data_IF_101410898214
#
_entry.id   IF_101410898214
#
_cell.length_a   1.000
_cell.length_b   1.000
_cell.length_c   1.000
_cell.angle_alpha   90.00
_cell.angle_beta   90.00
_cell.angle_gamma   90.00
#
_symmetry.space_group_name_H-M   'P 1'
#
loop_
_entity.id
_entity.type
_entity.pdbx_description
1 polymer ?
#
# COMPACT_ATOMS: atom_id res chain seq x y z
N UNK A 1 -18.58 8.55 -12.40
CA UNK A 1 -19.76 7.95 -13.65
C UNK A 1 -21.44 7.78 -12.86
N UNK A 2 -21.42 8.19 -11.82
CA UNK A 2 -23.02 8.56 -11.07
C UNK A 2 -23.58 10.01 -11.68
N UNK A 3 -22.27 11.07 -11.73
CA UNK A 3 -22.63 12.51 -12.13
C UNK A 3 -23.14 12.83 -12.94
N UNK A 4 -22.42 11.82 -13.96
CA UNK A 4 -23.51 12.25 -15.48
C UNK A 4 -22.50 12.73 -16.27
N UNK A 5 -21.08 13.41 -15.88
CA UNK A 5 -20.03 13.88 -16.24
C UNK A 5 -19.71 13.09 -17.87
N UNK A 6 -19.40 11.63 -17.37
CA UNK A 6 -19.05 10.55 -18.37
C UNK A 6 -20.11 9.15 -19.30
N UNK A 7 -21.20 10.24 -19.67
CA UNK A 7 -22.22 9.61 -20.57
C UNK A 7 -21.72 8.39 -21.16
N UNK A 8 -20.60 7.50 -21.69
CA UNK A 8 -20.36 6.92 -22.86
C UNK A 8 -19.75 5.63 -21.21
N UNK A 9 -19.11 6.05 -20.44
CA UNK A 9 -18.47 4.88 -19.59
C UNK A 9 -19.59 4.68 -18.40
N UNK A 10 -19.31 3.25 -18.75
CA UNK A 10 -20.20 2.24 -17.77
C UNK A 10 -19.52 1.17 -16.86
N UNK A 11 -19.23 1.70 -15.30
CA UNK A 11 -18.27 0.88 -14.88
C UNK A 11 -19.12 -0.15 -14.25
N UNK A 12 -18.42 -1.42 -14.44
CA UNK A 12 -19.36 -2.96 -14.13
C UNK A 12 -18.10 -3.64 -12.92
N UNK A 13 -17.13 -3.18 -12.83
CA UNK A 13 -16.36 -3.87 -12.03
C UNK A 13 -15.11 -3.42 -11.65
N UNK A 14 -14.76 -3.39 -10.15
CA UNK A 14 -13.52 -2.92 -9.69
C UNK A 14 -12.56 -4.26 -9.30
N UNK A 15 -11.48 -4.64 -9.48
CA UNK A 15 -10.32 -5.63 -9.05
C UNK A 15 -9.31 -4.68 -8.45
N UNK A 16 -8.82 -5.21 -6.95
CA UNK A 16 -7.94 -4.70 -6.07
C UNK A 16 -7.00 -5.22 -5.42
N UNK A 17 -5.79 -5.65 -6.57
CA UNK A 17 -4.80 -6.67 -5.47
C UNK A 17 -3.66 -6.43 -4.48
N UNK A 18 -3.49 -6.64 -3.85
CA UNK A 18 -2.10 -6.14 -2.40
C UNK A 18 -2.44 -4.91 -2.66
N UNK A 19 -3.72 -4.65 -2.12
CA UNK A 19 -4.09 -3.37 -1.72
C UNK A 19 -3.93 -2.56 0.02
N UNK A 20 -3.69 -1.81 0.09
CA UNK A 20 -3.79 -0.71 1.41
C UNK A 20 -5.31 0.03 1.55
N UNK A 21 -6.01 -0.34 2.09
CA UNK A 21 -7.37 0.44 2.12
C UNK A 21 -8.37 1.23 3.29
N UNK A 22 -7.59 -0.09 4.48
CA UNK A 22 -8.31 1.15 5.75
C UNK A 22 -6.43 0.35 6.10
N UNK A 23 -5.92 1.25 6.48
CA UNK A 23 -4.38 1.17 6.97
C UNK A 23 -4.66 1.41 8.45
N UNK A 24 -5.56 1.64 9.22
CA UNK A 24 -6.01 1.26 10.85
C UNK A 24 -6.04 0.37 10.92
N UNK A 25 -6.98 -1.12 10.28
CA UNK A 25 -7.05 -2.26 10.30
C UNK A 25 -5.37 -2.66 10.17
N UNK A 26 -5.07 -3.03 8.78
CA UNK A 26 -4.33 -3.44 8.02
C UNK A 26 -3.09 -3.93 9.17
N UNK A 27 -2.62 -2.51 9.74
CA UNK A 27 -1.57 -2.12 10.35
C UNK A 27 -1.27 -2.94 11.65
N UNK A 28 -2.53 -2.95 12.23
CA UNK A 28 -2.83 -3.81 13.54
C UNK A 28 -2.48 -5.76 13.18
N UNK A 29 -2.53 -6.08 11.78
CA UNK A 29 -3.12 -7.41 11.28
C UNK A 29 -1.44 -8.22 11.31
N UNK A 30 -0.16 -7.08 10.97
CA UNK A 30 1.27 -7.62 10.97
C UNK A 30 1.67 -8.24 11.53
N UNK A 31 1.22 -8.21 12.77
CA UNK A 31 1.90 -9.00 14.16
C UNK A 31 1.22 -10.40 14.22
N UNK A 32 0.33 -10.52 14.06
CA UNK A 32 -0.65 -11.79 14.12
C UNK A 32 -0.65 -12.52 12.77
N UNK A 33 0.16 -11.67 11.55
CA UNK A 33 0.50 -12.84 10.29
C UNK A 33 1.93 -13.26 10.59
N UNK A 34 3.00 -12.16 11.13
CA UNK A 34 4.58 -12.93 11.13
C UNK A 34 4.80 -14.10 11.71
N UNK A 35 3.24 -14.05 13.13
CA UNK A 35 3.12 -15.30 13.95
C UNK A 35 2.92 -16.39 13.34
N UNK A 36 1.92 -16.35 12.53
CA UNK A 36 1.13 -17.55 12.08
C UNK A 36 1.75 -17.89 10.74
N UNK A 37 2.52 -17.14 10.40
CA UNK A 37 3.62 -17.85 9.38
C UNK A 37 4.93 -18.32 9.72
N UNK A 38 5.31 -18.40 11.14
CA UNK A 38 6.98 -18.37 12.05
C UNK A 38 7.85 -17.60 11.20
N UNK A 39 7.55 -16.03 11.13
CA UNK A 39 8.49 -15.27 10.41
C UNK A 39 9.41 -14.58 12.11
N UNK A 40 8.31 -14.20 12.86
CA UNK A 40 8.76 -14.23 14.03
C UNK A 40 8.36 -15.24 15.42
N UNK A 41 9.21 -14.11 16.42
CA UNK A 41 8.58 -15.54 18.08
C UNK A 41 7.72 -14.40 19.03
N UNK A 42 7.17 -15.02 19.76
CA UNK A 42 6.50 -13.89 20.71
C UNK A 42 6.17 -12.91 21.20
N UNK A 43 7.87 -12.52 21.94
CA UNK A 43 8.18 -11.17 21.87
C UNK A 43 8.63 -10.05 21.25
N UNK A 44 8.96 -10.39 19.86
CA UNK A 44 8.78 -9.87 18.59
C UNK A 44 7.57 -9.09 18.14
N UNK A 45 6.33 -10.10 18.26
CA UNK A 45 5.37 -9.66 17.86
C UNK A 45 4.64 -9.18 19.06
N UNK A 46 4.89 -9.04 20.51
CA UNK A 46 4.51 -7.91 21.84
C UNK A 46 4.94 -7.07 21.27
N UNK A 47 6.34 -6.54 20.76
CA UNK A 47 6.42 -5.45 20.68
C UNK A 47 6.02 -4.70 19.71
N UNK A 48 5.72 -5.55 18.40
CA UNK A 48 4.92 -4.64 17.02
C UNK A 48 3.13 -4.26 17.99
N UNK A 49 2.86 -5.19 18.80
CA UNK A 49 1.64 -4.80 19.26
C UNK A 49 1.44 -3.62 20.68
N UNK A 50 2.66 -3.67 20.91
CA UNK A 50 2.65 -2.25 21.86
C UNK A 50 3.23 -1.05 20.99
N UNK A 51 3.41 -1.16 20.16
CA UNK A 51 3.55 0.12 18.90
C UNK A 51 2.30 0.48 18.25
N UNK A 52 1.30 -0.79 18.02
CA UNK A 52 -0.11 -0.21 17.45
C UNK A 52 -0.88 0.61 17.73
N UNK A 53 -1.50 0.91 19.16
CA UNK A 53 -2.04 1.81 19.18
C UNK A 53 -1.53 2.86 19.21
N UNK A 54 -0.71 3.71 19.18
CA UNK A 54 0.31 4.97 18.83
C UNK A 54 0.11 5.33 16.95
N UNK A 55 0.25 4.15 16.73
CA UNK A 55 0.10 3.51 15.16
C UNK A 55 -1.52 4.49 14.61
N UNK A 56 -3.02 3.57 14.89
CA UNK A 56 -3.59 4.17 15.18
C UNK A 56 -3.75 4.97 15.52
N UNK A 57 -3.92 5.28 16.49
CA UNK A 57 -4.01 6.97 16.75
C UNK A 57 -3.97 8.21 15.76
N UNK A 58 -2.53 8.11 15.40
CA UNK A 58 -1.63 8.46 14.49
C UNK A 58 -2.32 8.36 12.54
N UNK A 59 -3.11 7.70 12.43
CA UNK A 59 -3.65 7.35 11.63
C UNK A 59 -5.11 8.48 11.38
N UNK A 60 -5.73 7.63 12.42
CA UNK A 60 -7.25 8.29 12.86
C UNK A 60 -7.05 9.92 13.02
N UNK A 61 -5.36 10.65 13.04
CA UNK A 61 -5.41 12.15 13.21
C UNK A 61 -5.14 12.36 11.90
N UNK A 62 -4.60 12.11 11.14
CA UNK A 62 -4.71 11.62 9.45
C UNK A 62 -5.59 11.80 8.43
N UNK A 63 -6.95 11.85 9.24
CA UNK A 63 -8.01 11.88 8.52
C UNK A 63 -8.47 10.32 8.45
N UNK A 64 -8.37 9.08 9.30
CA UNK A 64 -8.78 7.58 9.06
C UNK A 64 -10.20 7.60 8.02
N UNK A 65 -11.08 8.56 8.20
CA UNK A 65 -12.29 8.35 7.46
C UNK A 65 -12.47 9.52 6.77
N UNK A 66 -12.32 9.14 5.41
CA UNK A 66 -12.68 10.65 4.42
C UNK A 66 -14.13 10.03 4.43
N UNK A 67 -15.12 10.86 4.73
CA UNK A 67 -16.78 10.96 4.73
C UNK A 67 -16.61 11.16 2.86
N UNK A 68 -17.33 9.94 1.72
CA UNK A 68 -17.16 10.25 0.41
C UNK A 68 -17.17 11.96 -0.36
N UNK A 69 -18.10 12.91 0.44
CA UNK A 69 -18.27 13.87 0.34
C UNK A 69 -17.74 14.90 1.44
N UNK A 70 -17.25 14.49 2.44
CA UNK A 70 -16.46 15.84 3.21
C UNK A 70 -15.61 16.38 1.80
N UNK A 71 -15.38 18.04 2.33
CA UNK A 71 -14.06 19.12 2.06
C UNK A 71 -12.89 18.30 2.12
N UNK A 72 -11.95 18.33 1.01
CA UNK A 72 -10.86 18.10 1.41
C UNK A 72 -9.81 18.86 1.86
N UNK A 73 -9.30 18.23 2.74
CA UNK A 73 -7.97 18.94 3.83
C UNK A 73 -7.48 20.23 3.66
N UNK A 74 -7.86 21.21 4.15
CA UNK A 74 -6.53 22.14 3.33
C UNK A 74 -4.86 21.42 3.24
N UNK A 75 -4.48 22.42 2.03
CA UNK A 75 -3.12 21.65 1.57
C UNK A 75 -1.79 22.06 2.83
N UNK A 76 -1.51 21.17 3.24
CA UNK A 76 0.11 21.75 4.56
C UNK A 76 -0.23 21.19 5.69
N UNK A 77 -1.23 21.31 6.16
CA UNK A 77 -1.45 20.96 7.81
C UNK A 77 -1.91 19.63 7.78
N UNK A 78 -2.48 19.36 7.23
CA UNK A 78 -2.74 17.00 6.87
C UNK A 78 -1.09 16.28 6.26
N UNK A 79 -0.84 17.24 5.70
CA UNK A 79 0.30 16.19 5.09
C UNK A 79 1.08 16.12 6.58
N UNK A 80 1.32 16.94 6.92
CA UNK A 80 2.70 16.55 8.05
C UNK A 80 1.81 15.59 9.39
N UNK A 81 0.92 15.40 9.78
CA UNK A 81 -0.15 15.06 10.64
C UNK A 81 0.12 13.08 9.64
N UNK A 82 -0.38 13.38 8.29
CA UNK A 82 0.05 11.75 7.77
C UNK A 82 1.29 11.32 7.70
N UNK A 83 2.53 12.23 7.41
CA UNK A 83 3.41 11.95 6.93
C UNK A 83 3.99 10.91 8.50
N UNK A 84 3.63 11.92 9.65
CA UNK A 84 3.78 11.19 11.03
C UNK A 84 3.39 9.87 10.96
N UNK A 85 2.24 9.58 10.55
CA UNK A 85 1.13 8.63 10.94
C UNK A 85 2.25 7.72 10.64
N UNK A 86 2.42 7.89 8.63
CA UNK A 86 3.35 6.79 8.08
C UNK A 86 4.80 6.48 8.61
N UNK A 87 5.32 7.25 9.42
CA UNK A 87 6.29 7.13 10.17
C UNK A 87 6.37 6.76 11.46
N UNK A 88 5.28 6.83 11.85
CA UNK A 88 5.18 5.51 13.39
C UNK A 88 5.08 4.16 12.70
N UNK A 89 3.50 3.91 11.73
CA UNK A 89 2.88 2.59 11.26
C UNK A 89 4.70 2.03 10.74
N UNK A 90 5.21 2.77 9.92
CA UNK A 90 6.08 1.99 9.45
C UNK A 90 7.01 1.24 10.54
N UNK A 91 7.17 1.77 11.53
CA UNK A 91 8.49 1.02 12.53
C UNK A 91 7.56 -0.27 12.95
N UNK A 92 6.49 -0.79 12.27
CA UNK A 92 5.76 -2.46 12.86
C UNK A 92 6.28 -3.44 11.72
N UNK A 93 6.01 -2.72 10.63
CA UNK A 93 6.52 -3.92 9.53
C UNK A 93 8.12 -4.01 9.69
N UNK A 94 8.67 -2.88 9.82
CA UNK A 94 9.66 -3.21 9.42
C UNK A 94 10.79 -3.61 10.98
N UNK A 95 9.91 -3.20 12.11
CA UNK A 95 10.71 -4.50 13.16
C UNK A 95 10.41 -5.43 13.35
N UNK A 96 9.48 -6.09 12.46
CA UNK A 96 9.46 -7.17 12.52
C UNK A 96 9.84 -7.84 11.57
N UNK A 97 10.29 -7.44 10.29
CA UNK A 97 11.77 -7.79 9.17
C UNK A 97 12.44 -7.84 9.87
N UNK A 98 13.30 -6.39 10.63
CA UNK A 98 14.53 -6.73 10.93
C UNK A 98 14.67 -8.39 12.10
N UNK A 99 13.83 -8.85 12.42
CA UNK A 99 13.57 -9.86 13.53
C UNK A 99 13.73 -11.27 12.53
N UNK A 100 12.69 -11.13 11.30
CA UNK A 100 12.75 -12.31 10.53
C UNK A 100 13.89 -12.70 9.59
N UNK A 101 14.98 -11.10 9.06
CA UNK A 101 16.07 -11.30 8.45
C UNK A 101 15.67 -11.44 6.74
N UNK A 102 16.44 -12.19 6.53
CA UNK A 102 16.68 -12.04 5.27
C UNK A 102 15.10 -12.97 4.50
N UNK A 103 14.41 -12.55 4.19
CA UNK A 103 12.75 -12.85 3.88
C UNK A 103 12.58 -11.73 2.81
N UNK A 104 11.91 -11.83 1.65
CA UNK A 104 11.29 -11.31 0.53
C UNK A 104 10.06 -10.80 1.65
N UNK A 105 9.54 -9.15 1.16
CA UNK A 105 8.17 -8.95 1.89
C UNK A 105 6.98 -9.28 0.83
N UNK A 106 7.16 -9.70 -0.32
CA UNK A 106 6.67 -9.98 -0.98
C UNK A 106 5.96 -11.54 -1.48
N UNK A 107 6.64 -12.10 -0.86
CA UNK A 107 6.60 -13.63 -1.13
C UNK A 107 7.71 -14.44 0.54
N UNK A 108 6.92 -14.67 1.49
CA UNK A 108 7.97 -15.35 2.79
C UNK A 108 8.54 -16.12 2.58
N UNK A 109 8.04 -16.93 1.50
CA UNK A 109 9.19 -18.29 1.08
C UNK A 109 10.36 -18.10 0.43
N UNK A 110 10.34 -16.21 0.07
CA UNK A 110 11.69 -16.42 -0.82
C UNK A 110 12.45 -15.32 0.24
N UNK A 111 14.03 -15.65 -0.51
CA UNK A 111 15.13 -14.31 0.20
C UNK A 111 14.43 -13.29 -0.89
N UNK A 112 15.50 -12.38 -0.20
CA UNK A 112 15.80 -10.99 -0.98
C UNK A 112 16.68 -10.84 -2.80
N UNK A 113 16.37 -10.72 -3.82
CA UNK A 113 17.21 -11.07 -4.85
C UNK A 113 18.51 -10.25 -4.71
N UNK A 114 18.54 -9.24 -4.37
CA UNK A 114 19.52 -8.04 -4.16
C UNK A 114 19.05 -6.97 -2.70
N UNK A 115 20.15 -6.33 -2.18
CA UNK A 115 20.01 -5.41 -0.94
C UNK A 115 18.76 -3.89 -1.69
N UNK A 116 18.65 -3.76 -2.95
CA UNK A 116 17.97 -2.53 -2.74
C UNK A 116 16.39 -2.82 -3.17
N UNK A 117 16.31 -4.05 -3.98
CA UNK A 117 14.89 -4.41 -3.94
C UNK A 117 14.44 -6.14 -3.60
N UNK A 118 13.81 -6.43 -3.55
CA UNK A 118 13.38 -8.30 -3.45
C UNK A 118 13.32 -8.89 -4.37
N UNK A 119 12.93 -8.47 -5.67
CA UNK A 119 12.70 -9.09 -6.96
C UNK A 119 14.05 -8.14 -8.00
N UNK A 120 14.97 -9.09 -8.56
CA UNK A 120 15.69 -8.36 -9.94
C UNK A 120 14.73 -8.08 -10.83
N UNK A 121 14.40 -6.67 -11.48
CA UNK A 121 13.81 -6.37 -12.40
C UNK A 121 14.77 -5.63 -13.76
N UNK A 122 16.11 -6.05 -13.78
CA UNK A 122 16.93 -5.60 -14.68
C UNK A 122 16.77 -5.85 -16.36
N UNK A 123 16.14 -6.98 -16.61
CA UNK A 123 15.32 -7.61 -17.90
C UNK A 123 14.16 -6.21 -17.88
N UNK A 124 13.47 -6.37 -17.21
CA UNK A 124 12.48 -5.45 -17.45
C UNK A 124 12.81 -3.73 -17.72
N UNK A 125 13.34 -3.60 -16.86
CA UNK A 125 14.30 -2.11 -16.79
C UNK A 125 15.19 -1.75 -18.25
N UNK A 126 16.21 -2.98 -18.70
CA UNK A 126 16.28 -2.85 -20.10
C UNK A 126 15.55 -2.82 -21.17
N UNK A 127 14.50 -3.61 -21.20
CA UNK A 127 13.79 -3.53 -22.43
C UNK A 127 12.50 -2.67 -22.75
N UNK A 128 11.74 -2.21 -21.25
CA UNK A 128 11.27 -0.54 -21.07
C UNK A 128 12.14 0.55 -21.66
N UNK A 129 13.72 0.57 -21.38
CA UNK A 129 14.71 2.00 -21.46
C UNK A 129 15.15 1.84 -22.68
N UNK A 130 14.56 0.53 -23.49
CA UNK A 130 15.10 0.61 -25.38
C UNK A 130 14.52 1.71 -26.19
N UNK A 131 15.32 2.75 -26.86
CA UNK A 131 14.85 3.72 -27.88
C UNK A 131 13.62 3.06 -28.46
N UNK A 132 13.49 2.04 -29.19
CA UNK A 132 12.26 1.42 -29.85
C UNK A 132 11.13 1.55 -28.97
N UNK A 133 11.27 0.63 -28.18
CA UNK A 133 10.29 -0.01 -26.76
C UNK A 133 9.38 1.88 -26.37
N UNK A 134 10.35 2.32 -25.80
CA UNK A 134 9.89 4.32 -25.88
C UNK A 134 9.07 4.78 -26.78
N UNK A 135 9.92 4.78 -27.89
CA UNK A 135 8.90 5.45 -29.06
C UNK A 135 7.83 4.87 -29.69
N UNK A 136 7.59 3.46 -29.43
CA UNK A 136 6.37 2.80 -29.82
C UNK A 136 5.28 2.87 -28.27
N UNK A 137 5.89 3.02 -27.18
CA UNK A 137 4.55 3.46 -26.32
C UNK A 137 4.67 5.15 -26.04
N UNK A 138 4.95 5.99 -26.71
CA UNK A 138 5.06 7.34 -27.20
C UNK A 138 5.31 8.00 -25.50
N UNK A 139 6.19 7.39 -24.59
CA UNK A 139 6.51 7.99 -23.64
C UNK A 139 7.44 8.70 -23.58
N UNK A 140 8.10 9.32 -24.92
CA UNK A 140 9.48 10.16 -25.13
C UNK A 140 10.49 10.07 -24.68
N UNK A 141 11.45 10.92 -23.60
CA UNK A 141 12.75 10.25 -22.74
C UNK A 141 12.43 10.19 -21.52
N UNK A 142 11.17 9.97 -21.35
CA UNK A 142 11.24 9.56 -19.53
C UNK A 142 11.75 8.49 -19.79
N UNK A 143 12.75 8.27 -18.80
CA UNK A 143 12.75 6.52 -18.00
C UNK A 143 12.30 6.17 -17.38
N UNK A 144 12.00 4.21 -17.56
CA UNK A 144 11.57 3.69 -16.73
C UNK A 144 12.39 3.63 -15.91
N UNK A 145 11.89 3.61 -14.20
CA UNK A 145 12.57 2.55 -12.66
C UNK A 145 11.46 1.86 -12.28
N UNK A 146 11.79 1.51 -11.50
CA UNK A 146 11.01 0.02 -11.29
C UNK A 146 10.24 1.31 -10.13
N UNK A 147 10.72 1.53 -9.16
CA UNK A 147 10.05 2.80 -8.29
C UNK A 147 10.86 3.94 -8.31
N UNK A 148 9.80 4.97 -8.89
CA UNK A 148 10.46 6.07 -8.49
C UNK A 148 9.95 7.27 -7.37
N UNK A 149 11.46 7.28 -6.89
CA UNK A 149 11.45 7.87 -5.01
C UNK A 149 10.84 9.28 -5.27
N UNK A 150 10.30 10.20 -6.40
CA UNK A 150 9.49 11.17 -6.62
C UNK A 150 8.04 10.65 -6.54
N UNK A 151 7.36 9.71 -6.71
CA UNK A 151 6.14 9.23 -6.77
C UNK A 151 5.95 8.36 -5.33
N UNK A 152 6.79 7.95 -5.06
CA UNK A 152 6.90 7.66 -3.45
C UNK A 152 6.62 8.68 -2.78
N UNK A 153 7.64 9.57 -2.70
CA UNK A 153 7.29 10.71 -1.98
C UNK A 153 6.07 11.28 -2.16
N UNK A 154 5.88 11.79 -2.98
CA UNK A 154 4.12 12.71 -3.50
C UNK A 154 2.94 11.92 -2.88
N UNK A 155 3.11 10.42 -3.02
CA UNK A 155 1.86 9.83 -2.23
C UNK A 155 2.07 8.90 -0.97
N UNK A 156 3.35 9.69 0.15
CA UNK A 156 3.18 9.20 0.88
C UNK A 156 1.99 9.44 1.84
N UNK A 157 1.64 10.65 1.94
CA UNK A 157 0.45 11.48 2.31
C UNK A 157 -0.76 10.57 2.36
N UNK A 158 -0.63 9.85 1.28
CA UNK A 158 -2.21 9.21 0.74
C UNK A 158 -2.58 7.86 1.86
N UNK A 159 -1.12 7.29 1.83
CA UNK A 159 -1.18 5.92 2.63
C UNK A 159 -1.98 5.67 3.33
N UNK A 160 -2.08 6.50 4.59
CA UNK A 160 -2.80 6.43 5.59
C UNK A 160 -4.18 6.71 5.81
N UNK A 161 -4.87 6.98 4.56
CA UNK A 161 -6.21 7.70 3.95
C UNK A 161 -7.07 6.26 4.43
N UNK A 162 -8.28 5.79 4.71
CA UNK A 162 -9.46 4.78 4.64
C UNK A 162 -10.14 4.91 3.37
N UNK A 163 -9.87 4.26 2.27
CA UNK A 163 -10.63 4.16 1.28
C UNK A 163 -11.81 3.15 1.57
N UNK A 164 -11.36 2.34 2.42
CA UNK A 164 -12.77 0.96 2.87
C UNK A 164 -14.26 1.90 2.09
N UNK A 165 -14.09 3.49 2.96
CA UNK A 165 -16.19 3.93 2.81
C UNK A 165 -16.46 4.19 1.61
N UNK A 166 -15.73 3.82 0.31
CA UNK A 166 -15.86 3.98 -1.29
C UNK A 166 -16.42 2.74 -1.83
N UNK A 167 -16.43 1.25 -0.88
CA UNK A 167 -16.57 0.67 -1.74
C UNK A 167 -18.26 0.18 -1.62
N UNK A 168 -18.75 0.49 -0.28
CA UNK A 168 -20.13 0.00 -0.20
C UNK A 168 -21.01 1.10 -1.28
N UNK A 169 -21.22 2.13 -1.57
CA UNK A 169 -21.45 3.16 -2.21
C UNK A 169 -21.21 2.35 -3.97
N UNK A 170 -20.11 1.43 -4.54
CA UNK A 170 -19.89 1.17 -5.12
C UNK A 170 -20.58 0.00 -5.53
N UNK A 171 -20.59 -0.97 -4.50
CA UNK A 171 -21.53 -1.96 -4.66
C UNK A 171 -23.53 -1.81 -4.64
N UNK A 172 -23.68 -0.70 -4.00
CA UNK A 172 -25.07 -0.31 -3.74
C UNK A 172 -25.37 0.12 -5.17
N UNK A 173 -24.34 0.66 -6.02
CA UNK A 173 -24.29 1.22 -7.19
C UNK A 173 -24.49 0.11 -8.41
N UNK A 174 -23.96 -1.30 -8.26
CA UNK A 174 -24.65 -2.10 -8.76
C UNK A 174 -23.11 -2.67 -9.32
N UNK A 175 -21.77 -2.36 -8.99
CA UNK A 175 -20.22 -2.27 -9.59
C UNK A 175 -20.01 -3.27 -8.59
N UNK A 176 -19.45 -4.38 -9.46
CA UNK A 176 -19.06 -5.68 -8.74
C UNK A 176 -17.08 -5.34 -8.15
N UNK A 177 -16.87 -5.60 -6.87
CA UNK A 177 -15.80 -5.52 -6.28
C UNK A 177 -15.37 -6.89 -5.88
N UNK A 178 -13.82 -6.85 -6.41
CA UNK A 178 -13.39 -7.90 -6.47
C UNK A 178 -12.10 -7.42 -5.45
N UNK A 179 -11.41 -7.96 -4.35
CA UNK A 179 -9.97 -8.00 -3.56
C UNK A 179 -9.76 -9.20 -3.08
N UNK A 180 -8.13 -9.62 -4.17
CA UNK A 180 -7.26 -10.27 -3.72
C UNK A 180 -5.89 -9.62 -2.90
N UNK A 181 -5.31 -10.50 -2.54
CA UNK A 181 -3.92 -10.54 -1.93
C UNK A 181 -3.64 -12.40 -1.92
N UNK A 182 -2.19 -11.92 -2.08
CA UNK A 182 -1.24 -13.43 -1.57
C UNK A 182 -1.16 -13.50 -0.65
N UNK A 183 -1.11 -15.37 -0.32
CA UNK A 183 -1.17 -15.86 1.23
C UNK A 183 0.43 -15.67 1.29
N UNK A 184 1.28 -15.66 0.88
CA UNK A 184 2.29 -15.48 1.80
C UNK A 184 3.01 -13.89 1.11
N UNK A 185 2.19 -13.18 0.94
CA UNK A 185 2.63 -11.75 0.89
C UNK A 185 2.61 -11.03 2.32
N UNK A 186 3.84 -10.52 3.03
CA UNK A 186 3.27 -9.86 4.21
C UNK A 186 3.54 -8.64 3.88
N UNK A 187 3.95 -7.58 3.30
CA UNK A 187 3.70 -6.60 3.27
C UNK A 187 2.31 -6.35 2.82
N UNK A 188 1.31 -7.12 1.99
CA UNK A 188 0.24 -6.67 1.61
C UNK A 188 -0.48 -7.97 2.16
N UNK A 189 -0.23 -8.04 3.30
CA UNK A 189 -1.11 -9.66 3.76
C UNK A 189 -2.27 -9.58 3.76
N UNK A 190 -3.11 -10.47 3.89
CA UNK A 190 -4.73 -11.23 3.63
C UNK A 190 -5.40 -10.81 4.81
N UNK A 191 -4.58 -10.61 5.88
CA UNK A 191 -5.30 -10.37 6.93
C UNK A 191 -6.48 -8.93 7.48
#
# INVERSE_FOLDING_TARGET
ARTGEFTGLKLTGLAVGNCLTMPEIQYGAYADYAVAHDMVGSVAAAAARTVYPACRAAIEKCGGGVAPDGPEPEPGSKRATCLTAVGISQTIPSGLMAVAGDVNIYDIRKKNAGPDFPYDFSDAEKFLNDPSVRAALGVGNRKWEMCSGKVHEDMMADWMRNLEPTIPPMLEGGVRVMIYAGENDFICNWL
#
